data_IF_572164938274
#
_entry.id   IF_572164938274
#
_cell.length_a   1.000
_cell.length_b   1.000
_cell.length_c   1.000
_cell.angle_alpha   90.00
_cell.angle_beta   90.00
_cell.angle_gamma   90.00
#
_symmetry.space_group_name_H-M   'P 1'
#
loop_
_entity.id
_entity.type
_entity.pdbx_description
1 polymer ?
#
# COMPACT_ATOMS: atom_id res chain seq x y z
N UNK A 1 16.90 -2.88 -21.02
CA UNK A 1 15.87 -2.33 -20.45
C UNK A 1 14.89 -2.95 -19.52
N UNK A 2 14.51 -2.71 -18.36
CA UNK A 2 13.67 -3.75 -17.59
C UNK A 2 12.24 -3.76 -18.33
N UNK A 3 11.85 -4.89 -18.66
CA UNK A 3 10.63 -5.14 -19.43
C UNK A 3 9.84 -4.59 -18.60
N UNK A 4 9.26 -3.74 -19.44
CA UNK A 4 7.62 -3.12 -18.30
C UNK A 4 6.31 -4.34 -19.24
N UNK A 5 5.87 -4.27 -17.81
CA UNK A 5 5.15 -4.82 -17.96
C UNK A 5 3.41 -4.27 -18.43
N UNK A 6 2.86 -4.97 -19.12
CA UNK A 6 1.55 -4.26 -19.86
C UNK A 6 0.69 -3.82 -18.48
N UNK A 7 -0.39 -3.34 -18.88
CA UNK A 7 -1.22 -3.17 -17.58
C UNK A 7 -2.36 -4.21 -17.13
N UNK A 8 -2.50 -5.29 -17.96
CA UNK A 8 -2.86 -6.41 -17.84
C UNK A 8 -2.34 -7.73 -17.20
N UNK A 9 -1.12 -7.56 -17.46
CA UNK A 9 0.13 -8.28 -16.59
C UNK A 9 0.46 -7.85 -15.19
N UNK A 10 0.53 -6.50 -15.13
CA UNK A 10 0.45 -5.58 -13.69
C UNK A 10 -1.06 -6.04 -12.85
N UNK A 11 -2.05 -6.52 -13.95
CA UNK A 11 -3.86 -6.09 -12.66
C UNK A 11 -3.75 -7.82 -12.61
N UNK A 12 -3.34 -8.69 -13.19
CA UNK A 12 -2.77 -10.48 -12.73
C UNK A 12 -1.75 -10.12 -11.63
N UNK A 13 -0.88 -9.55 -11.77
CA UNK A 13 0.23 -9.53 -10.65
C UNK A 13 -0.69 -9.22 -9.60
N UNK A 14 -1.19 -7.74 -9.31
CA UNK A 14 -2.15 -7.14 -8.22
C UNK A 14 -2.83 -8.41 -7.70
N UNK A 15 -3.72 -9.03 -8.60
CA UNK A 15 -4.90 -9.95 -8.11
C UNK A 15 -4.07 -11.19 -7.07
N UNK A 16 -3.14 -11.97 -8.24
CA UNK A 16 -2.23 -12.85 -7.57
C UNK A 16 -1.85 -12.88 -6.31
N UNK A 17 -1.17 -11.25 -6.13
CA UNK A 17 -0.91 -11.25 -4.12
C UNK A 17 -1.82 -10.59 -3.24
N UNK A 18 -3.01 -9.90 -4.07
CA UNK A 18 -3.94 -9.17 -2.97
C UNK A 18 -5.46 -9.47 -3.12
N UNK A 19 -5.47 -10.82 -4.23
CA UNK A 19 -7.08 -11.36 -4.45
C UNK A 19 -7.76 -9.63 -5.34
N UNK A 20 -9.30 -10.32 -4.58
CA UNK A 20 -9.64 -9.40 -5.41
C UNK A 20 -10.10 -7.92 -4.06
N UNK A 21 -10.41 -6.45 -5.10
CA UNK A 21 -10.61 -5.02 -3.77
C UNK A 21 -11.87 -5.41 -3.69
N UNK A 22 -11.94 -5.05 -2.41
CA UNK A 22 -13.18 -5.05 -1.46
C UNK A 22 -14.12 -4.10 -1.75
N UNK A 23 -15.22 -4.55 -1.45
CA UNK A 23 -16.39 -3.45 -1.76
C UNK A 23 -15.98 -2.31 -1.61
N UNK A 24 -16.90 -1.16 -1.86
CA UNK A 24 -16.77 0.06 -1.73
C UNK A 24 -17.77 0.46 -0.82
N UNK A 25 -17.19 1.21 0.62
CA UNK A 25 -18.10 1.43 2.19
C UNK A 25 -19.00 2.75 1.27
N UNK A 26 -19.94 2.57 1.88
CA UNK A 26 -20.83 3.82 1.58
C UNK A 26 -20.58 4.97 2.22
N UNK A 27 -20.74 6.31 2.20
CA UNK A 27 -20.52 7.30 3.55
C UNK A 27 -21.35 7.07 4.45
N UNK A 28 -22.50 6.35 4.93
CA UNK A 28 -23.84 6.21 5.28
C UNK A 28 -22.99 5.25 6.43
N UNK A 29 -21.71 3.88 6.00
CA UNK A 29 -21.97 3.13 6.60
C UNK A 29 -20.41 2.97 7.42
N UNK A 30 -20.05 4.43 7.30
CA UNK A 30 -18.61 4.73 8.09
C UNK A 30 -18.65 4.13 8.83
N UNK A 31 -17.40 3.91 9.71
CA UNK A 31 -17.61 4.28 11.62
C UNK A 31 -17.22 5.48 12.28
N UNK A 32 -17.18 6.03 13.21
CA UNK A 32 -16.76 6.72 13.98
C UNK A 32 -15.38 6.23 14.59
N UNK A 33 -14.34 6.99 14.35
CA UNK A 33 -13.16 6.23 15.02
C UNK A 33 -12.22 7.70 16.12
N UNK A 34 -11.95 7.13 17.04
CA UNK A 34 -11.00 8.00 18.17
C UNK A 34 -9.46 8.17 17.72
N UNK A 35 -8.82 9.19 17.79
CA UNK A 35 -6.91 8.52 17.67
C UNK A 35 -6.93 7.41 19.26
N UNK A 36 -5.82 7.01 18.67
CA UNK A 36 -5.52 5.94 20.31
C UNK A 36 -4.03 6.52 20.23
N UNK A 37 -3.90 6.26 21.39
CA UNK A 37 -1.96 6.38 21.76
C UNK A 37 -1.19 5.48 20.52
N UNK A 38 -0.12 6.23 20.00
CA UNK A 38 0.39 5.63 19.69
C UNK A 38 1.00 4.30 20.27
N UNK A 39 1.33 2.95 19.43
CA UNK A 39 1.80 1.60 20.11
C UNK A 39 3.45 1.55 20.08
N UNK A 40 3.89 0.92 21.46
CA UNK A 40 5.09 1.19 21.46
C UNK A 40 6.17 -0.28 20.38
N UNK A 41 6.12 0.51 19.37
CA UNK A 41 6.97 -0.02 18.28
C UNK A 41 8.23 0.57 18.06
N UNK A 42 9.05 -0.21 17.63
CA UNK A 42 10.45 0.21 17.42
C UNK A 42 9.96 1.06 16.16
N UNK A 43 10.82 2.39 16.34
CA UNK A 43 11.17 3.44 15.58
C UNK A 43 11.26 2.68 14.39
N UNK A 44 10.57 2.75 13.49
CA UNK A 44 10.63 2.70 11.79
C UNK A 44 11.94 3.52 11.51
N UNK A 45 13.07 2.86 11.16
CA UNK A 45 14.17 3.46 10.60
C UNK A 45 13.75 3.92 9.46
N UNK A 46 14.53 5.12 9.00
CA UNK A 46 14.32 5.88 7.81
C UNK A 46 15.32 4.43 6.92
N UNK A 47 14.02 4.51 5.69
CA UNK A 47 14.55 3.67 4.59
C UNK A 47 15.58 4.36 4.40
N UNK A 48 16.87 3.56 4.13
CA UNK A 48 18.49 4.34 3.77
C UNK A 48 17.98 4.26 2.43
N UNK A 49 17.81 5.29 1.84
CA UNK A 49 18.37 5.71 0.68
C UNK A 49 19.25 5.38 0.07
N UNK A 50 19.68 3.87 -0.67
CA UNK A 50 21.03 3.58 -1.13
C UNK A 50 21.29 4.61 -2.75
N UNK A 51 22.84 4.70 -2.42
CA UNK A 51 23.18 5.41 -3.31
C UNK A 51 22.30 5.30 -4.78
N UNK A 52 21.73 6.11 -4.87
CA UNK A 52 20.36 5.82 -6.37
C UNK A 52 19.10 6.61 -5.92
N UNK A 53 18.46 6.80 -5.21
CA UNK A 53 17.35 7.55 -5.18
C UNK A 53 16.93 8.85 -5.76
N UNK A 54 15.85 8.96 -6.07
CA UNK A 54 15.65 10.32 -7.17
C UNK A 54 16.32 11.72 -6.39
N UNK A 55 16.87 12.57 -6.75
CA UNK A 55 17.02 14.05 -6.82
C UNK A 55 15.58 14.39 -6.21
#
# INVERSE_FOLDING_TARGET
MPERFTDEELAFLRFARFGELPPRVLPDDLVEVVETEQPDLPVRQPFEIGPGGPA
#
